data_IF_756039784509
#
_entry.id   IF_756039784509
#
_cell.length_a   1.000
_cell.length_b   1.000
_cell.length_c   1.000
_cell.angle_alpha   90.00
_cell.angle_beta   90.00
_cell.angle_gamma   90.00
#
_symmetry.space_group_name_H-M   'P 1'
#
loop_
_entity.id
_entity.type
_entity.pdbx_description
1 polymer ?
#
# COMPACT_ATOMS: atom_id res chain seq x y z
N UNK A 1 -21.55 -11.91 17.09
CA UNK A 1 -22.34 -10.36 17.29
C UNK A 1 -22.26 -9.70 15.07
N UNK A 2 -21.09 -9.58 15.11
CA UNK A 2 -21.18 -9.46 13.70
C UNK A 2 -21.27 -10.17 12.26
N UNK A 3 -20.70 -11.48 13.15
CA UNK A 3 -21.10 -12.54 12.19
C UNK A 3 -22.60 -12.85 12.23
N UNK A 4 -23.13 -12.57 12.80
CA UNK A 4 -24.95 -12.99 12.89
C UNK A 4 -25.60 -11.26 12.52
N UNK A 5 -25.04 -10.31 12.54
CA UNK A 5 -25.19 -9.09 11.98
C UNK A 5 -25.27 -9.23 10.13
N UNK A 6 -24.29 -9.38 10.04
CA UNK A 6 -23.90 -9.34 8.52
C UNK A 6 -23.45 -10.42 7.71
N UNK A 7 -23.60 -11.52 8.42
CA UNK A 7 -23.22 -12.80 7.62
C UNK A 7 -22.07 -13.37 8.27
N UNK A 8 -21.63 -14.61 8.27
CA UNK A 8 -20.38 -14.76 8.08
C UNK A 8 -19.57 -14.82 6.90
N UNK A 9 -20.44 -15.28 5.39
CA UNK A 9 -19.76 -15.09 4.58
C UNK A 9 -19.68 -13.81 4.19
N UNK A 10 -19.96 -12.51 4.93
CA UNK A 10 -19.53 -10.96 4.84
C UNK A 10 -18.42 -10.49 5.25
N UNK A 11 -17.96 -11.72 5.99
CA UNK A 11 -16.61 -11.22 6.38
C UNK A 11 -15.11 -11.13 5.64
N UNK A 12 -14.32 -9.98 5.51
CA UNK A 12 -13.40 -8.99 4.78
C UNK A 12 -12.24 -9.57 5.29
N UNK A 13 -11.90 -8.98 6.49
CA UNK A 13 -10.26 -9.05 6.69
C UNK A 13 -10.12 -8.78 8.21
N UNK A 14 -9.50 -9.08 9.30
CA UNK A 14 -9.09 -8.70 10.41
C UNK A 14 -7.94 -7.83 10.05
N UNK A 15 -7.78 -6.55 10.74
CA UNK A 15 -7.07 -5.77 10.18
C UNK A 15 -5.94 -5.55 11.45
N UNK A 16 -4.89 -6.40 11.82
CA UNK A 16 -4.33 -5.50 12.76
C UNK A 16 -3.41 -3.66 12.93
N UNK A 17 -3.51 -3.21 14.15
CA UNK A 17 -3.00 -2.18 14.07
C UNK A 17 -2.03 -1.62 15.45
N UNK A 18 -1.30 -0.96 15.09
CA UNK A 18 -0.31 -0.69 16.13
C UNK A 18 -0.96 0.34 17.35
N UNK A 19 -0.89 0.52 18.24
CA UNK A 19 -1.33 1.35 19.26
C UNK A 19 -0.12 2.26 20.24
N UNK A 20 0.43 1.38 20.42
CA UNK A 20 1.59 1.54 21.45
C UNK A 20 3.03 1.02 21.23
N UNK A 21 4.19 1.65 21.79
CA UNK A 21 5.10 0.58 22.00
C UNK A 21 5.29 -0.79 23.32
N UNK A 22 4.66 -1.06 23.27
CA UNK A 22 4.48 -2.20 24.54
C UNK A 22 4.60 -1.77 25.88
N UNK A 23 4.27 -2.26 26.86
CA UNK A 23 4.98 -2.50 28.25
C UNK A 23 5.63 -3.27 28.67
N UNK A 24 6.21 -3.41 29.64
CA UNK A 24 6.89 -4.90 30.41
C UNK A 24 5.91 -5.09 30.94
N UNK A 25 5.73 -6.67 30.90
CA UNK A 25 4.33 -7.46 31.37
C UNK A 25 4.95 -8.72 31.71
N UNK A 26 4.31 -9.71 32.66
CA UNK A 26 4.60 -11.10 32.80
C UNK A 26 4.33 -11.51 31.52
N UNK A 27 3.83 -10.98 30.77
CA UNK A 27 3.53 -11.91 29.52
C UNK A 27 3.79 -11.39 28.23
N UNK A 28 3.16 -11.70 27.36
CA UNK A 28 3.24 -10.97 25.71
C UNK A 28 2.63 -9.83 26.15
N UNK A 29 3.42 -8.35 25.51
CA UNK A 29 3.17 -7.04 25.48
C UNK A 29 1.67 -6.77 24.04
N UNK A 30 0.57 -6.26 24.85
CA UNK A 30 0.23 -5.86 23.52
C UNK A 30 0.31 -4.61 23.22
N UNK A 31 0.32 -4.78 21.82
CA UNK A 31 0.91 -3.63 21.21
C UNK A 31 0.15 -2.97 20.12
N UNK A 32 -0.69 -3.53 20.17
CA UNK A 32 -1.71 -3.21 18.74
C UNK A 32 -3.10 -3.90 19.25
N UNK A 33 -4.23 -3.12 18.53
CA UNK A 33 -5.50 -3.57 18.74
C UNK A 33 -5.72 -3.66 17.17
N UNK A 34 -7.14 -4.77 16.61
CA UNK A 34 -7.81 -5.43 15.54
C UNK A 34 -8.89 -4.31 15.18
N UNK A 35 -9.01 -4.34 13.93
CA UNK A 35 -10.19 -4.08 13.44
C UNK A 35 -11.25 -5.42 12.70
N UNK A 36 -11.96 -5.99 12.69
CA UNK A 36 -13.16 -6.66 11.75
C UNK A 36 -13.68 -5.72 11.02
N UNK A 37 -13.18 -6.47 10.00
CA UNK A 37 -14.19 -5.40 8.58
C UNK A 37 -15.07 -7.03 7.74
N UNK A 38 -16.31 -5.98 7.99
CA UNK A 38 -17.40 -7.15 6.83
C UNK A 38 -17.82 -6.14 6.05
N UNK A 39 -18.79 -6.66 5.03
CA UNK A 39 -19.47 -5.53 3.65
C UNK A 39 -21.37 -6.62 4.36
N UNK A 40 -21.85 -5.29 3.70
CA UNK A 40 -23.25 -5.99 3.60
C UNK A 40 -23.70 -6.76 2.89
N UNK A 41 -22.68 -6.35 1.70
CA UNK A 41 -22.53 -7.32 0.65
C UNK A 41 -21.45 -7.62 0.13
N UNK A 42 -20.73 -9.02 0.25
CA UNK A 42 -19.29 -8.73 -0.16
C UNK A 42 -19.18 -8.91 -1.67
N UNK A 43 -20.32 -9.22 -2.77
CA UNK A 43 -19.83 -8.99 -4.18
C UNK A 43 -20.09 -7.86 -4.35
N UNK A 44 -20.81 -6.66 -3.50
CA UNK A 44 -20.85 -5.04 -4.16
C UNK A 44 -20.07 -4.55 -3.22
N UNK A 45 -18.73 -5.01 -2.67
CA UNK A 45 -17.48 -4.40 -1.57
C UNK A 45 -17.16 -2.97 -2.60
N UNK A 46 -16.89 -1.75 -1.73
CA UNK A 46 -16.08 -0.83 -2.67
C UNK A 46 -14.84 -1.22 -1.66
N UNK A 47 -13.69 -1.22 -3.08
CA UNK A 47 -12.23 -0.90 -1.82
C UNK A 47 -11.75 -0.18 -3.00
N UNK A 48 -10.39 0.35 -2.41
CA UNK A 48 -9.65 1.28 -2.89
C UNK A 48 -8.40 1.29 -2.84
N UNK A 49 -7.95 0.67 -3.18
CA UNK A 49 -6.17 0.18 -2.82
C UNK A 49 -5.31 1.40 -2.71
N UNK A 50 -4.80 1.29 -1.20
CA UNK A 50 -4.36 2.36 -0.29
C UNK A 50 -2.88 1.77 -1.00
N UNK A 51 -1.69 2.54 -0.83
CA UNK A 51 -0.46 2.61 -1.57
C UNK A 51 0.56 3.65 -0.33
N UNK A 52 1.61 3.22 0.26
CA UNK A 52 2.62 4.15 1.30
C UNK A 52 3.89 3.94 0.61
N UNK A 53 4.38 4.79 0.56
CA UNK A 53 5.91 4.75 0.20
C UNK A 53 6.68 4.00 1.05
N UNK A 54 7.62 3.16 -0.19
CA UNK A 54 8.56 2.19 0.31
C UNK A 54 9.32 2.17 -1.18
N UNK A 55 10.86 2.09 -0.55
CA UNK A 55 11.86 2.30 -1.38
C UNK A 55 12.73 0.72 -1.00
N UNK A 56 12.76 0.37 -1.54
CA UNK A 56 13.19 -1.30 -1.39
C UNK A 56 14.68 -1.44 -1.06
N UNK A 57 15.10 -1.56 0.11
CA UNK A 57 16.82 -1.53 0.35
C UNK A 57 17.56 -2.54 -0.20
N UNK A 58 18.69 -2.22 -0.71
CA UNK A 58 19.72 -3.06 -1.08
C UNK A 58 20.05 -4.43 -0.53
N UNK A 59 20.10 -5.13 -1.17
CA UNK A 59 19.92 -6.89 -0.97
C UNK A 59 18.05 -7.73 -0.46
N UNK A 60 17.57 -6.30 0.15
CA UNK A 60 16.07 -6.84 -0.10
C UNK A 60 15.41 -7.70 -1.11
N UNK A 61 14.50 -8.59 -0.57
CA UNK A 61 13.87 -9.05 -2.16
C UNK A 61 14.77 -9.07 -3.73
N UNK A 62 16.10 -9.27 -3.60
CA UNK A 62 16.22 -9.59 -4.88
C UNK A 62 16.97 -8.39 -5.34
N UNK A 63 16.83 -7.21 -4.88
CA UNK A 63 17.61 -6.50 -5.30
C UNK A 63 19.01 -6.44 -5.12
N UNK A 64 19.79 -7.14 -5.81
CA UNK A 64 21.17 -7.88 -5.61
C UNK A 64 22.26 -7.57 -7.02
N UNK A 65 21.48 -6.58 -7.48
CA UNK A 65 22.01 -6.69 -8.96
C UNK A 65 22.61 -5.14 -9.29
N UNK A 66 23.67 -4.44 -10.19
CA UNK A 66 24.15 -3.04 -10.29
C UNK A 66 24.43 -2.97 -11.83
N UNK A 67 23.54 -1.69 -12.42
CA UNK A 67 23.91 -1.69 -13.69
C UNK A 67 24.65 -0.27 -14.01
N UNK A 68 25.80 0.05 -14.84
CA UNK A 68 26.52 0.93 -15.11
C UNK A 68 26.36 1.55 -15.89
N UNK A 69 26.52 3.44 -16.30
CA UNK A 69 26.39 4.09 -17.27
C UNK A 69 26.39 3.14 -19.01
N UNK A 70 27.98 2.60 -18.76
CA UNK A 70 28.14 1.80 -20.30
C UNK A 70 27.68 0.80 -20.24
N UNK A 71 26.17 0.11 -19.85
CA UNK A 71 25.92 -0.61 -19.53
C UNK A 71 26.03 -2.20 -19.32
N UNK A 72 27.67 -2.31 -18.65
CA UNK A 72 27.54 -3.45 -18.02
C UNK A 72 26.98 -3.37 -16.46
N UNK A 73 26.74 -5.14 -16.32
CA UNK A 73 26.39 -5.16 -14.99
C UNK A 73 27.03 -6.40 -14.42
N UNK A 74 26.55 -6.38 -12.95
CA UNK A 74 27.36 -7.53 -11.97
C UNK A 74 26.33 -7.41 -10.83
N UNK A 75 27.05 -8.57 -10.03
CA UNK A 75 26.28 -8.91 -8.76
C UNK A 75 26.80 -7.86 -7.69
N UNK A 76 25.79 -7.21 -7.11
CA UNK A 76 26.53 -7.08 -5.85
C UNK A 76 27.22 -7.51 -4.68
N UNK A 77 28.59 -7.45 -4.45
CA UNK A 77 29.28 -7.80 -3.03
C UNK A 77 28.85 -8.13 -1.98
N UNK A 78 29.10 -9.12 -1.14
CA UNK A 78 29.15 -9.17 0.15
C UNK A 78 29.10 -7.47 0.86
N UNK A 79 30.25 -7.06 0.52
CA UNK A 79 30.53 -6.23 1.59
C UNK A 79 29.20 -4.89 0.88
N UNK A 80 29.24 -4.48 -0.39
CA UNK A 80 28.54 -3.60 -0.82
C UNK A 80 26.59 -3.68 -0.07
N UNK A 81 26.03 -4.82 0.02
CA UNK A 81 25.30 -5.15 0.24
C UNK A 81 24.81 -5.05 2.12
N UNK A 82 26.20 -5.67 2.70
CA UNK A 82 26.42 -5.10 4.24
C UNK A 82 26.21 -3.43 4.40
N UNK A 83 27.12 -3.06 3.23
CA UNK A 83 26.75 -1.87 3.39
C UNK A 83 26.64 -0.62 2.42
N UNK A 84 25.60 -0.71 1.65
CA UNK A 84 25.23 0.09 0.73
C UNK A 84 25.69 1.07 0.61
N UNK A 85 27.09 2.63 1.56
CA UNK A 85 27.48 3.35 1.17
C UNK A 85 28.54 3.03 0.51
N UNK A 86 28.47 1.92 0.25
CA UNK A 86 29.96 1.12 -0.29
C UNK A 86 29.59 0.96 -2.03
N UNK A 87 28.22 0.99 -2.26
CA UNK A 87 27.77 0.89 -3.83
C UNK A 87 27.94 2.32 -4.46
N UNK A 88 28.62 1.80 -5.65
CA UNK A 88 29.21 2.79 -7.09
C UNK A 88 27.87 3.83 -6.88
N UNK A 89 28.58 5.17 -6.72
CA UNK A 89 27.56 6.22 -7.07
C UNK A 89 26.90 6.39 -8.62
N UNK A 90 27.92 5.88 -9.33
CA UNK A 90 26.96 5.90 -11.31
C UNK A 90 26.21 4.67 -11.24
N UNK A 91 25.96 3.73 -10.49
CA UNK A 91 25.42 2.74 -11.34
C UNK A 91 23.92 2.76 -10.13
N UNK A 92 22.87 2.13 -11.29
CA UNK A 92 21.46 1.54 -10.58
C UNK A 92 21.92 0.16 -10.07
N UNK A 93 21.09 0.34 -9.04
CA UNK A 93 21.02 -0.67 -8.22
C UNK A 93 19.42 -1.63 -8.86
N UNK A 94 19.37 -2.53 -9.33
CA UNK A 94 18.03 -3.52 -9.98
C UNK A 94 18.01 -4.92 -8.76
N UNK A 95 16.68 -5.29 -9.41
CA UNK A 95 16.57 -7.00 -9.51
C UNK A 95 16.37 -7.28 -10.56
N UNK A 96 16.92 -8.76 -11.28
CA UNK A 96 16.26 -9.62 -12.41
C UNK A 96 15.19 -10.01 -11.96
N UNK A 97 14.43 -9.80 -12.80
CA UNK A 97 12.87 -10.22 -12.20
C UNK A 97 12.09 -11.01 -13.65
N UNK A 98 11.93 -12.58 -13.92
CA UNK A 98 11.60 -12.89 -14.49
C UNK A 98 10.40 -12.79 -15.41
N UNK A 99 10.90 -12.47 -16.61
CA UNK A 99 9.55 -11.99 -17.65
C UNK A 99 8.90 -13.23 -18.35
N UNK A 100 8.76 -14.38 -17.93
CA UNK A 100 7.93 -15.71 -18.37
C UNK A 100 6.90 -16.10 -17.11
N UNK A 101 5.63 -16.36 -17.42
CA UNK A 101 4.67 -16.70 -16.56
C UNK A 101 4.20 -18.27 -16.53
N UNK A 102 3.57 -19.11 -15.70
CA UNK A 102 3.20 -20.25 -16.34
C UNK A 102 1.84 -20.28 -17.14
N UNK A 103 1.62 -21.42 -18.46
CA UNK A 103 0.60 -21.53 -18.84
C UNK A 103 1.33 -21.83 -20.24
N UNK A 104 0.94 -22.81 -20.93
CA UNK A 104 1.32 -22.92 -22.61
C UNK A 104 0.63 -21.85 -23.30
N UNK A 105 1.55 -21.17 -24.09
CA UNK A 105 0.89 -20.78 -25.36
C UNK A 105 0.68 -21.74 -26.33
N UNK A 106 -0.71 -21.10 -27.37
CA UNK A 106 -0.76 -21.84 -28.53
C UNK A 106 0.42 -21.40 -29.61
N UNK A 107 1.18 -20.13 -29.52
CA UNK A 107 1.71 -19.61 -30.33
C UNK A 107 3.28 -19.05 -29.37
N UNK A 108 3.73 -19.91 -29.18
CA UNK A 108 5.10 -19.56 -28.70
C UNK A 108 5.97 -18.11 -29.46
N UNK A 109 5.79 -16.99 -29.34
CA UNK A 109 6.64 -16.44 -29.84
C UNK A 109 8.18 -16.34 -29.45
N UNK A 110 9.18 -16.35 -30.66
CA UNK A 110 10.36 -15.99 -30.30
C UNK A 110 10.71 -14.70 -30.07
N UNK A 111 11.78 -14.37 -29.50
CA UNK A 111 12.60 -12.84 -29.60
C UNK A 111 13.96 -13.05 -29.47
N UNK A 112 14.33 -12.17 -30.49
CA UNK A 112 16.00 -12.14 -30.79
C UNK A 112 16.30 -11.01 -29.99
N UNK A 113 17.21 -11.09 -29.02
CA UNK A 113 18.24 -10.15 -28.72
C UNK A 113 19.66 -9.91 -28.76
N UNK A 114 20.35 -9.29 -28.97
CA UNK A 114 21.84 -9.35 -28.60
C UNK A 114 22.57 -10.78 -29.37
N UNK A 115 21.49 -10.66 -31.15
CA UNK A 115 22.14 -11.75 -31.87
C UNK A 115 21.47 -13.21 -31.00
N UNK A 116 20.98 -13.69 -30.12
CA UNK A 116 20.53 -14.72 -29.59
C UNK A 116 18.98 -14.53 -29.65
N UNK A 117 18.34 -16.11 -29.95
CA UNK A 117 16.94 -16.13 -29.67
C UNK A 117 16.75 -16.79 -28.26
N UNK A 118 15.54 -16.51 -28.11
CA UNK A 118 14.67 -16.63 -26.78
C UNK A 118 13.92 -17.09 -26.51
N UNK A 119 13.36 -18.16 -26.10
CA UNK A 119 11.87 -18.63 -26.10
C UNK A 119 11.07 -18.94 -24.47
N UNK A 120 10.04 -18.28 -24.25
CA UNK A 120 9.63 -18.44 -22.67
C UNK A 120 9.59 -20.32 -22.26
N UNK A 121 9.52 -20.88 -23.59
CA UNK A 121 9.82 -22.63 -22.94
C UNK A 121 8.41 -23.23 -23.42
N UNK A 122 7.81 -24.60 -23.56
CA UNK A 122 6.64 -25.22 -23.70
C UNK A 122 5.65 -24.64 -22.75
N UNK A 123 6.37 -24.70 -21.58
CA UNK A 123 5.14 -24.57 -20.41
C UNK A 123 4.58 -23.37 -20.13
N UNK A 124 5.48 -21.99 -20.67
CA UNK A 124 5.24 -21.01 -20.14
C UNK A 124 5.19 -19.93 -21.19
N UNK A 125 4.22 -18.41 -20.78
CA UNK A 125 4.39 -17.47 -21.77
C UNK A 125 5.22 -16.41 -21.72
N UNK A 126 5.32 -15.39 -22.30
CA UNK A 126 5.80 -14.42 -22.07
C UNK A 126 5.06 -13.16 -21.76
N UNK A 127 5.36 -12.78 -20.09
CA UNK A 127 4.53 -11.77 -19.80
C UNK A 127 4.33 -10.38 -19.94
N UNK A 128 4.59 -10.20 -21.57
CA UNK A 128 4.12 -9.20 -22.16
C UNK A 128 4.23 -9.35 -23.78
N UNK A 129 4.05 -8.53 -24.82
CA UNK A 129 3.89 -8.99 -26.56
C UNK A 129 5.61 -8.87 -26.58
N UNK A 130 5.20 -9.68 -27.87
CA UNK A 130 7.53 -9.25 -28.43
C UNK A 130 7.72 -7.95 -28.66
N UNK A 131 6.35 -6.71 -29.38
CA UNK A 131 6.99 -5.56 -29.13
C UNK A 131 6.86 -5.07 -27.81
N UNK A 132 7.11 -5.31 -27.01
CA UNK A 132 6.90 -5.01 -24.96
C UNK A 132 8.55 -5.28 -25.17
N UNK A 133 8.85 -7.10 -25.24
CA UNK A 133 10.05 -6.89 -25.24
C UNK A 133 10.95 -6.03 -25.95
N UNK A 134 10.69 -5.89 -27.18
CA UNK A 134 11.45 -4.76 -27.95
C UNK A 134 11.87 -3.30 -27.53
N UNK A 135 10.87 -3.07 -26.42
CA UNK A 135 10.58 -1.78 -26.23
C UNK A 135 11.37 -1.74 -24.66
N UNK A 136 11.53 -3.24 -23.69
CA UNK A 136 12.38 -3.05 -22.73
C UNK A 136 13.81 -3.44 -23.50
N UNK A 137 13.95 -3.84 -24.51
CA UNK A 137 15.38 -3.79 -25.04
C UNK A 137 16.09 -2.11 -25.25
N UNK A 138 15.09 -1.72 -26.11
CA UNK A 138 15.13 -0.04 -26.06
C UNK A 138 15.59 0.69 -25.52
N UNK A 139 14.92 0.50 -23.87
CA UNK A 139 14.84 1.32 -22.88
C UNK A 139 16.21 0.27 -21.68
N UNK A 140 17.32 -0.41 -22.55
CA UNK A 140 18.33 -1.22 -21.54
C UNK A 140 17.59 -1.82 -20.33
N UNK A 141 16.18 -2.90 -20.31
CA UNK A 141 15.66 -3.16 -19.35
C UNK A 141 15.66 -4.87 -19.22
N UNK A 142 16.17 -5.23 -20.23
CA UNK A 142 16.96 -6.41 -20.71
C UNK A 142 18.23 -7.00 -19.48
N UNK A 143 18.00 -8.36 -18.99
CA UNK A 143 19.28 -8.69 -18.04
C UNK A 143 19.33 -9.76 -18.62
N UNK A 144 20.73 -10.17 -19.07
CA UNK A 144 20.96 -11.66 -19.47
C UNK A 144 21.20 -12.52 -18.23
N UNK A 145 20.69 -13.56 -18.40
CA UNK A 145 21.07 -14.60 -17.67
C UNK A 145 21.58 -15.70 -18.47
N UNK A 146 22.40 -16.46 -18.02
CA UNK A 146 23.42 -17.96 -18.80
C UNK A 146 22.17 -18.05 -20.06
N UNK A 147 21.17 -18.72 -19.63
CA UNK A 147 20.49 -19.10 -20.84
C UNK A 147 18.79 -18.26 -20.96
N UNK A 148 18.48 -17.64 -20.51
CA UNK A 148 17.61 -16.79 -20.53
C UNK A 148 17.36 -14.69 -20.32
N UNK A 149 15.90 -14.54 -20.30
CA UNK A 149 16.31 -12.96 -20.23
C UNK A 149 15.05 -12.79 -18.67
N UNK A 150 15.59 -11.49 -18.37
CA UNK A 150 15.08 -11.23 -17.10
C UNK A 150 14.49 -9.85 -17.49
N UNK A 151 13.52 -8.95 -16.53
CA UNK A 151 12.85 -7.78 -16.91
C UNK A 151 14.59 -6.94 -15.56
N UNK A 152 14.47 -5.89 -15.81
CA UNK A 152 15.47 -5.28 -14.47
C UNK A 152 14.72 -4.28 -14.31
N UNK A 153 14.40 -4.26 -12.64
CA UNK A 153 13.35 -3.74 -12.01
C UNK A 153 14.29 -2.84 -11.30
N UNK A 154 14.57 -1.39 -11.16
CA UNK A 154 15.22 -0.91 -10.58
C UNK A 154 14.44 -0.80 -9.12
N UNK A 155 15.29 -0.12 -8.20
CA UNK A 155 14.45 -0.03 -6.37
C UNK A 155 13.66 1.15 -6.89
N UNK A 156 13.71 2.06 -7.72
CA UNK A 156 13.31 3.16 -7.70
C UNK A 156 12.20 3.51 -8.75
N UNK A 157 12.12 2.53 -9.22
CA UNK A 157 10.94 1.80 -10.41
C UNK A 157 9.37 2.31 -10.08
N UNK A 158 9.07 2.03 -9.01
CA UNK A 158 8.00 2.10 -8.20
C UNK A 158 7.97 2.51 -6.49
N UNK A 159 8.14 3.23 -5.90
CA UNK A 159 8.31 3.65 -4.61
C UNK A 159 7.45 3.58 -3.91
N UNK A 160 6.31 2.49 -3.97
CA UNK A 160 5.39 2.22 -3.37
C UNK A 160 5.02 1.08 -2.94
N UNK A 161 4.76 0.82 -1.92
CA UNK A 161 4.14 -0.72 -1.67
C UNK A 161 2.62 -0.60 -1.04
N UNK A 162 1.58 -1.66 -1.83
CA UNK A 162 0.29 -1.57 -1.53
C UNK A 162 0.19 -1.64 0.07
N UNK A 163 -0.90 -1.41 0.59
CA UNK A 163 -1.22 -1.29 2.19
C UNK A 163 -1.63 -2.76 2.38
N UNK A 164 -1.32 -3.27 3.50
CA UNK A 164 -1.84 -4.95 3.79
C UNK A 164 -2.84 -4.40 5.05
N UNK A 165 -3.15 -5.92 5.52
CA UNK A 165 -3.54 -6.15 6.73
C UNK A 165 -2.80 -5.95 8.32
N UNK A 166 -1.84 -4.89 7.87
CA UNK A 166 -1.03 -4.79 8.96
C UNK A 166 -0.57 -3.92 9.21
N UNK A 167 -1.18 -2.43 10.20
CA UNK A 167 -0.80 -1.05 10.04
C UNK A 167 0.09 -0.70 10.84
N UNK A 168 1.59 -0.87 10.91
CA UNK A 168 2.22 -0.37 11.91
C UNK A 168 2.68 1.27 12.43
N UNK A 169 2.40 1.84 11.43
CA UNK A 169 2.72 3.73 11.13
C UNK A 169 1.40 4.05 11.88
N UNK A 170 0.51 3.24 12.68
CA UNK A 170 -0.79 3.81 13.37
C UNK A 170 -0.39 4.24 14.96
N UNK A 171 0.84 3.54 15.17
CA UNK A 171 0.97 3.79 17.08
C UNK A 171 1.76 5.51 17.35
N UNK A 172 0.79 5.53 18.21
CA UNK A 172 0.57 7.07 18.86
C UNK A 172 2.02 7.01 19.76
N UNK A 173 2.89 8.27 19.23
CA UNK A 173 4.50 8.45 19.94
C UNK A 173 4.01 8.69 21.03
N UNK A 174 5.09 8.08 22.14
CA UNK A 174 5.08 8.79 23.41
C UNK A 174 4.89 9.94 23.86
N UNK A 175 5.28 10.64 23.34
CA UNK A 175 5.33 12.42 23.65
C UNK A 175 4.60 13.21 22.43
N UNK A 176 3.70 13.49 22.55
CA UNK A 176 3.64 14.58 21.22
C UNK A 176 2.07 14.91 20.54
N UNK A 177 0.91 13.91 20.68
CA UNK A 177 -0.39 14.38 20.56
C UNK A 177 -1.37 14.51 21.43
N UNK A 178 -1.54 15.73 21.57
CA UNK A 178 -2.32 15.76 22.74
C UNK A 178 -3.69 15.04 22.66
N UNK A 179 -4.02 13.81 23.43
CA UNK A 179 -5.10 13.10 23.88
C UNK A 179 -6.19 13.81 24.08
N UNK A 180 -7.00 14.43 23.24
CA UNK A 180 -8.51 14.70 23.47
C UNK A 180 -9.41 14.36 24.59
N UNK A 181 -9.64 13.02 24.33
CA UNK A 181 -10.48 11.73 24.95
C UNK A 181 -9.60 10.80 25.75
N UNK A 182 -10.09 10.42 27.06
CA UNK A 182 -9.69 9.12 27.31
C UNK A 182 -9.12 7.97 26.03
N UNK A 183 -10.14 7.43 25.16
CA UNK A 183 -9.87 6.45 24.33
C UNK A 183 -9.88 6.86 23.17
N UNK A 184 -9.06 7.73 22.49
CA UNK A 184 -9.19 8.13 21.26
C UNK A 184 -8.64 7.10 20.00
N UNK A 185 -8.89 6.99 19.21
CA UNK A 185 -8.43 5.50 17.92
C UNK A 185 -7.23 7.13 17.00
N UNK A 186 -6.08 6.70 16.81
CA UNK A 186 -5.51 6.97 16.03
C UNK A 186 -5.90 7.50 14.67
N UNK A 187 -5.61 8.72 13.98
CA UNK A 187 -6.85 9.16 13.13
C UNK A 187 -6.73 8.78 12.03
N UNK A 188 -4.96 8.17 11.87
CA UNK A 188 -4.69 7.36 10.46
C UNK A 188 -5.33 5.78 10.28
N UNK A 189 -6.02 5.48 11.61
CA UNK A 189 -6.81 4.09 11.17
C UNK A 189 -7.90 4.85 10.88
N UNK A 190 -8.77 5.19 10.95
CA UNK A 190 -9.69 6.10 10.82
C UNK A 190 -9.73 6.42 8.70
N UNK A 191 -8.74 7.23 8.43
CA UNK A 191 -8.12 8.20 7.14
C UNK A 191 -8.24 6.62 6.50
N UNK A 192 -7.33 5.62 7.01
CA UNK A 192 -7.12 4.46 6.03
C UNK A 192 -8.70 3.72 5.84
N UNK A 193 -9.09 3.11 6.69
CA UNK A 193 -10.51 3.02 6.34
C UNK A 193 -11.61 3.67 5.99
N UNK A 194 -11.85 5.01 5.55
CA UNK A 194 -12.35 5.43 5.11
C UNK A 194 -11.92 5.79 3.53
N UNK A 195 -10.91 5.79 3.64
CA UNK A 195 -10.29 5.97 2.37
C UNK A 195 -10.06 4.78 1.05
N UNK A 196 -10.04 3.45 2.08
CA UNK A 196 -10.33 1.87 1.37
C UNK A 196 -11.69 1.85 1.04
N UNK A 197 -12.67 2.67 1.98
CA UNK A 197 -13.81 1.57 2.00
C UNK A 197 -15.35 2.77 1.27
N UNK A 198 -14.60 3.90 0.93
CA UNK A 198 -15.41 5.49 0.45
C UNK A 198 -14.99 6.34 -0.71
N UNK A 199 -16.30 6.97 -1.33
CA UNK A 199 -15.56 7.66 -2.25
C UNK A 199 -15.92 9.01 -1.45
N UNK A 200 -15.38 10.35 -2.03
CA UNK A 200 -15.97 11.79 -2.02
C UNK A 200 -17.54 12.20 -2.24
N UNK A 201 -18.18 12.22 -1.03
CA UNK A 201 -19.45 12.52 -1.44
C UNK A 201 -19.99 11.38 -0.51
N UNK A 202 -20.00 10.08 -0.12
CA UNK A 202 -19.94 8.80 0.61
C UNK A 202 -20.47 9.29 2.06
N UNK A 203 -21.22 8.70 2.75
CA UNK A 203 -21.85 9.09 4.22
C UNK A 203 -21.05 8.05 5.08
N UNK A 204 -20.28 8.72 6.15
CA UNK A 204 -19.64 7.92 7.10
C UNK A 204 -20.67 7.84 8.55
N UNK A 205 -21.26 6.28 8.75
CA UNK A 205 -21.47 6.28 10.21
C UNK A 205 -21.04 6.16 11.42
N UNK A 206 -20.74 6.82 12.67
CA UNK A 206 -20.06 6.69 13.53
C UNK A 206 -20.97 6.28 14.70
N UNK A 207 -21.37 5.12 15.20
CA UNK A 207 -22.67 5.44 16.46
C UNK A 207 -21.73 5.41 18.08
N UNK A 208 -20.90 5.40 18.00
CA UNK A 208 -19.96 5.51 18.88
C UNK A 208 -18.38 6.63 18.93
N UNK A 209 -19.15 7.73 18.46
CA UNK A 209 -18.30 8.64 18.26
C UNK A 209 -16.97 9.20 19.26
N UNK A 210 -17.46 9.41 20.57
CA UNK A 210 -16.27 9.47 21.45
C UNK A 210 -16.22 11.25 20.79
N UNK A 211 -14.52 11.23 20.86
CA UNK A 211 -14.21 12.73 20.45
C UNK A 211 -14.47 12.90 19.06
N UNK A 212 -15.65 12.32 18.67
CA UNK A 212 -15.78 12.64 16.80
C UNK A 212 -14.26 12.61 15.87
N UNK A 213 -13.28 11.65 16.29
CA UNK A 213 -12.34 11.24 15.11
C UNK A 213 -12.81 10.77 13.43
N UNK A 214 -14.05 10.10 13.59
CA UNK A 214 -14.47 9.78 12.29
C UNK A 214 -15.05 10.98 11.52
N UNK A 215 -15.93 12.00 12.22
CA UNK A 215 -16.24 13.34 11.88
C UNK A 215 -15.39 13.79 11.37
N UNK A 216 -14.16 14.43 11.92
CA UNK A 216 -12.82 14.88 11.55
C UNK A 216 -12.54 14.12 10.30
N UNK A 217 -12.13 13.23 10.31
CA UNK A 217 -11.59 12.92 9.41
C UNK A 217 -12.54 12.90 8.02
N UNK A 218 -13.66 12.16 7.97
CA UNK A 218 -14.81 12.11 7.08
C UNK A 218 -14.79 13.76 6.29
N UNK A 219 -14.69 14.79 7.29
CA UNK A 219 -14.58 16.48 6.57
C UNK A 219 -13.67 16.58 5.87
N UNK A 220 -12.23 16.06 6.79
CA UNK A 220 -11.06 16.52 5.86
C UNK A 220 -10.58 15.79 4.27
N UNK A 221 -11.26 14.80 4.32
CA UNK A 221 -11.49 13.74 2.71
C UNK A 221 -12.99 13.61 2.40
N UNK A 222 -14.08 15.07 2.34
CA UNK A 222 -14.71 15.69 1.61
C UNK A 222 -15.83 14.40 1.72
N UNK A 223 -16.17 13.68 2.56
CA UNK A 223 -16.93 12.68 2.84
C UNK A 223 -18.29 13.35 3.93
N UNK A 224 -19.48 12.81 3.57
CA UNK A 224 -20.63 13.09 5.07
C UNK A 224 -20.07 11.94 6.22
N UNK A 225 -20.84 12.73 7.17
CA UNK A 225 -20.84 11.78 8.03
C UNK A 225 -21.93 11.97 9.15
N UNK A 226 -22.42 11.13 9.98
CA UNK A 226 -23.30 11.14 10.96
C UNK A 226 -23.21 10.20 11.99
N UNK A 227 -22.67 10.71 12.93
CA UNK A 227 -22.39 10.57 14.43
C UNK A 227 -23.16 10.40 15.81
N UNK A 228 -23.28 9.65 16.59
CA UNK A 228 -23.76 9.29 17.82
C UNK A 228 -22.72 8.95 18.76
N UNK A 229 -23.61 9.63 20.26
CA UNK A 229 -22.78 8.90 21.29
C UNK A 229 -23.92 8.73 22.27
N UNK A 230 -23.72 7.88 23.35
CA UNK A 230 -24.19 8.23 24.60
C UNK A 230 -23.99 9.10 25.32
N UNK A 231 -22.65 9.59 25.55
CA UNK A 231 -22.19 10.12 26.60
C UNK A 231 -22.54 11.57 25.85
N UNK A 232 -22.70 12.53 26.67
CA UNK A 232 -23.16 14.12 26.45
C UNK A 232 -21.40 14.61 26.24
N UNK A 233 -20.92 14.58 27.00
CA UNK A 233 -19.45 14.86 26.99
C UNK A 233 -19.00 14.63 25.82
N UNK A 234 -18.56 13.50 25.38
CA UNK A 234 -18.31 12.91 24.02
C UNK A 234 -19.12 14.19 22.73
N UNK A 235 -20.40 13.97 22.92
CA UNK A 235 -20.89 14.75 21.81
C UNK A 235 -20.66 16.45 22.09
N UNK A 236 -20.49 16.79 23.12
CA UNK A 236 -20.31 18.34 23.46
C UNK A 236 -18.56 18.23 22.61
N UNK A 237 -17.46 18.01 23.43
CA UNK A 237 -16.49 17.46 22.67
C UNK A 237 -16.17 17.70 21.33
N UNK A 238 -16.97 16.82 20.68
CA UNK A 238 -17.47 16.44 18.89
C UNK A 238 -17.29 17.61 18.54
N UNK A 239 -18.85 18.24 18.86
CA UNK A 239 -19.19 19.97 18.83
C UNK A 239 -18.21 20.84 18.79
N UNK A 240 -17.60 20.58 19.51
CA UNK A 240 -17.02 22.10 20.10
C UNK A 240 -15.49 21.34 19.19
N UNK A 241 -14.89 20.45 19.12
CA UNK A 241 -13.64 20.06 17.92
C UNK A 241 -14.53 20.54 16.43
N UNK A 242 -15.85 20.38 15.61
CA UNK A 242 -16.24 20.21 14.51
C UNK A 242 -16.29 21.80 14.52
N UNK A 243 -16.61 22.71 15.12
CA UNK A 243 -16.67 24.40 15.38
C UNK A 243 -15.74 25.12 15.67
N UNK A 244 -14.42 24.44 15.77
CA UNK A 244 -13.15 24.98 15.63
C UNK A 244 -12.30 24.47 14.69
N UNK A 245 -12.55 23.29 13.98
CA UNK A 245 -11.99 23.12 12.58
C UNK A 245 -11.81 24.08 11.63
N UNK A 246 -10.15 24.03 11.09
CA UNK A 246 -10.61 24.84 9.79
C UNK A 246 -10.08 23.45 8.86
N UNK A 247 -10.85 23.24 7.45
CA UNK A 247 -10.95 22.15 6.66
C UNK A 247 -10.25 23.21 5.36
N UNK A 248 -9.54 22.54 4.41
CA UNK A 248 -8.78 22.83 3.24
C UNK A 248 -10.05 23.42 2.36
N UNK A 249 -10.61 23.69 1.51
CA UNK A 249 -10.94 24.05 0.54
C UNK A 249 -10.64 23.05 -0.78
N UNK A 250 -11.38 21.93 -1.32
CA UNK A 250 -10.61 21.53 -2.41
C UNK A 250 -11.41 21.28 -3.59
N UNK A 251 -10.66 21.98 -4.80
CA UNK A 251 -11.43 22.22 -6.35
C UNK A 251 -11.24 20.96 -6.70
N UNK A 252 -12.29 20.07 -7.51
CA UNK A 252 -12.06 18.97 -8.32
C UNK A 252 -11.72 19.21 -9.54
N UNK A 253 -10.91 18.59 -10.17
CA UNK A 253 -10.12 18.27 -10.83
C UNK A 253 -10.90 18.40 -12.42
N UNK A 254 -11.95 17.84 -12.32
CA UNK A 254 -13.19 17.59 -13.33
C UNK A 254 -14.32 18.12 -12.84
N UNK A 255 -14.68 19.37 -12.54
CA UNK A 255 -15.97 20.19 -11.95
C UNK A 255 -16.86 19.93 -12.55
N UNK A 256 -17.43 19.27 -13.87
CA UNK A 256 -18.57 18.94 -14.37
C UNK A 256 -18.49 17.25 -14.12
N UNK A 257 -18.04 16.87 -14.00
CA UNK A 257 -18.55 14.99 -13.71
C UNK A 257 -18.72 14.68 -12.08
N UNK A 258 -18.63 16.04 -11.57
CA UNK A 258 -19.12 15.89 -10.59
C UNK A 258 -18.05 15.05 -9.07
N UNK A 259 -18.54 15.08 -7.70
CA UNK A 259 -17.26 14.26 -6.77
C UNK A 259 -17.18 12.80 -7.00
N UNK A 260 -17.59 12.03 -7.93
CA UNK A 260 -16.99 10.55 -7.85
C UNK A 260 -16.57 10.36 -9.13
N UNK A 261 -15.80 11.65 -9.52
CA UNK A 261 -14.72 10.79 -11.00
C UNK A 261 -13.75 11.31 -10.95
#
# INVERSE_FOLDING_TARGET
ILSEVFGSENFVSTIFFKTTGGFDTSTLSRVGDYLLWFAKDISKIKFRKLYEEYQPQVGEVGYNWIIFPDGTSRGLTADEKRNPSKIPTDGKVYKATSIKSQGATSSPQEFEFKGKKYYPGSSHHWKTSVEGLQRLAEKNRIHLAANSIQYIRYNDDFPYKQLTNIWLDTGTGSFGEDKKYVVETNQKVITKCLLMTTDPGDIALDITCGSGTTAIVAENWGRRWITCDTSRVALTLTKQRMLAANFNYFVLAHPNEGVGS
#
